data_IF_982021675555
#
_entry.id   IF_982021675555
#
_cell.length_a   1.000
_cell.length_b   1.000
_cell.length_c   1.000
_cell.angle_alpha   90.00
_cell.angle_beta   90.00
_cell.angle_gamma   90.00
#
_symmetry.space_group_name_H-M   'P 1'
#
loop_
_entity.id
_entity.type
_entity.pdbx_description
1 polymer ?
#
# COMPACT_ATOMS: atom_id res chain seq x y z
N UNK A 1 -26.79 -15.29 31.11
CA UNK A 1 -26.39 -15.08 29.68
C UNK A 1 -24.91 -14.57 29.97
N UNK A 2 -24.25 -15.29 28.70
CA UNK A 2 -22.75 -15.15 28.52
C UNK A 2 -22.66 -13.97 27.60
N UNK A 3 -22.04 -12.53 27.71
CA UNK A 3 -21.88 -11.86 26.62
C UNK A 3 -20.59 -12.19 25.78
N UNK A 4 -20.74 -12.73 24.78
CA UNK A 4 -19.99 -13.01 24.19
C UNK A 4 -19.49 -11.69 23.26
N UNK A 5 -18.63 -10.64 23.81
CA UNK A 5 -18.41 -9.65 22.63
C UNK A 5 -17.25 -9.73 21.98
N UNK A 6 -18.00 -10.39 21.09
CA UNK A 6 -17.55 -11.24 19.76
C UNK A 6 -16.86 -9.71 18.94
N UNK A 7 -15.44 -8.97 19.66
CA UNK A 7 -15.15 -7.78 18.54
C UNK A 7 -14.72 -8.62 17.42
N UNK A 8 -15.77 -7.79 16.34
CA UNK A 8 -14.83 -7.92 15.13
C UNK A 8 -14.29 -6.39 15.02
N UNK A 9 -12.88 -7.05 15.12
CA UNK A 9 -11.97 -5.88 14.51
C UNK A 9 -12.60 -6.25 13.11
N UNK A 10 -13.30 -4.90 12.03
CA UNK A 10 -13.56 -4.57 11.21
C UNK A 10 -12.44 -4.28 10.76
N UNK A 11 -11.41 -4.44 10.54
CA UNK A 11 -10.10 -3.69 10.25
C UNK A 11 -10.33 -4.92 8.66
N UNK A 12 -10.64 -4.31 7.72
CA UNK A 12 -10.33 -5.14 6.22
C UNK A 12 -8.84 -4.53 5.73
N UNK A 13 -7.93 -5.58 5.50
CA UNK A 13 -6.74 -5.17 5.15
C UNK A 13 -7.24 -5.46 3.17
N UNK A 14 -6.39 -4.88 2.58
CA UNK A 14 -6.64 -5.29 1.25
C UNK A 14 -5.44 -5.82 0.55
N UNK A 15 -5.72 -6.65 -0.14
CA UNK A 15 -4.31 -7.62 -0.93
C UNK A 15 -4.41 -6.98 -2.42
N UNK A 16 -2.80 -6.27 -2.48
CA UNK A 16 -3.17 -6.09 -4.26
C UNK A 16 -1.51 -7.29 -4.54
N UNK A 17 -1.72 -6.92 -5.82
CA UNK A 17 -0.74 -7.09 -6.59
C UNK A 17 0.17 -6.05 -7.55
N UNK A 18 1.42 -5.65 -6.86
CA UNK A 18 2.48 -4.97 -7.21
C UNK A 18 3.68 -5.96 -8.20
N UNK A 19 3.86 -5.11 -9.83
CA UNK A 19 4.59 -5.58 -10.25
C UNK A 19 5.55 -4.93 -10.60
N UNK A 20 6.43 -4.81 -10.45
CA UNK A 20 8.00 -4.19 -10.75
C UNK A 20 8.40 -4.76 -12.28
N UNK A 21 8.32 -3.97 -13.60
CA UNK A 21 8.20 -4.06 -14.78
C UNK A 21 10.03 -3.80 -15.31
N UNK A 22 10.70 -3.29 -14.16
CA UNK A 22 12.07 -3.28 -14.68
C UNK A 22 13.07 -4.48 -14.46
N UNK A 23 14.17 -4.44 -15.04
CA UNK A 23 15.34 -5.09 -14.98
C UNK A 23 16.14 -5.56 -14.30
N UNK A 24 16.08 -5.22 -12.98
CA UNK A 24 16.18 -4.16 -11.60
C UNK A 24 15.59 -4.39 -10.09
N UNK A 25 16.27 -5.00 -9.34
CA UNK A 25 15.92 -5.20 -8.05
C UNK A 25 15.48 -3.38 -7.69
N UNK A 26 13.91 -3.19 -7.04
CA UNK A 26 13.88 -2.63 -7.20
C UNK A 26 12.90 -3.02 -5.65
N UNK A 27 12.07 -1.32 -4.64
CA UNK A 27 12.39 -1.60 -3.56
C UNK A 27 10.38 -1.22 -3.11
N UNK A 28 9.95 -1.21 -2.28
CA UNK A 28 8.33 -0.07 -2.03
C UNK A 28 8.86 1.21 -1.55
N UNK A 29 10.11 1.32 -1.77
CA UNK A 29 11.02 2.51 -1.45
C UNK A 29 10.70 2.95 -2.88
N UNK A 30 11.23 2.76 -3.30
CA UNK A 30 11.29 3.10 -5.01
C UNK A 30 10.02 3.33 -5.70
N UNK A 31 8.72 2.59 -5.10
CA UNK A 31 7.83 2.38 -5.89
C UNK A 31 6.60 3.71 -5.59
N UNK A 32 7.42 3.88 -4.23
CA UNK A 32 6.82 5.15 -3.57
C UNK A 32 7.07 6.77 -4.02
N UNK A 33 8.60 6.65 -4.12
CA UNK A 33 9.19 7.49 -4.59
C UNK A 33 9.57 8.27 -6.29
N UNK A 34 8.45 6.96 -7.19
CA UNK A 34 8.38 6.97 -8.73
C UNK A 34 6.92 7.51 -8.70
N UNK A 35 6.10 7.57 -7.41
CA UNK A 35 4.91 7.35 -7.26
C UNK A 35 4.45 8.71 -6.52
N UNK A 36 4.72 10.02 -6.22
CA UNK A 36 4.41 10.86 -4.97
C UNK A 36 2.87 11.05 -5.23
N UNK A 37 2.59 11.45 -6.33
CA UNK A 37 0.77 11.63 -6.73
C UNK A 37 0.01 10.70 -5.87
N UNK A 38 0.28 9.57 -5.43
CA UNK A 38 -0.55 8.84 -4.35
C UNK A 38 -1.10 8.94 -3.03
N UNK A 39 0.67 9.99 -2.68
CA UNK A 39 0.43 10.93 -0.98
C UNK A 39 -0.21 12.14 -1.55
N UNK A 40 -0.65 12.92 -2.37
CA UNK A 40 -1.21 14.16 -2.84
C UNK A 40 -2.24 13.92 -3.02
N UNK A 41 -3.11 12.66 -3.68
CA UNK A 41 -4.32 12.31 -3.71
C UNK A 41 -5.15 11.57 -2.34
N UNK A 42 -4.77 10.74 -1.70
CA UNK A 42 -5.11 10.38 -0.44
C UNK A 42 -5.00 11.68 0.41
N UNK A 43 -4.10 12.66 0.60
CA UNK A 43 -4.61 14.31 1.25
C UNK A 43 -5.91 14.75 0.95
N UNK A 44 -6.18 15.03 -0.83
CA UNK A 44 -6.83 15.66 -0.93
C UNK A 44 -8.30 14.92 -1.08
N UNK A 45 -8.24 13.43 -0.73
CA UNK A 45 -9.51 12.69 -0.90
C UNK A 45 -9.91 12.77 0.63
N UNK A 46 -8.80 12.72 1.31
CA UNK A 46 -9.44 12.26 3.13
C UNK A 46 -9.12 13.30 4.15
N UNK A 47 -8.41 14.42 3.24
CA UNK A 47 -8.24 16.48 4.01
C UNK A 47 -7.04 15.64 5.13
N UNK A 48 -5.76 14.80 4.82
CA UNK A 48 -4.88 14.74 5.64
C UNK A 48 -3.71 15.81 5.10
N UNK A 49 -2.92 15.68 5.56
CA UNK A 49 -1.23 16.43 5.61
C UNK A 49 -0.42 15.65 5.33
N UNK A 50 -0.31 14.20 5.08
CA UNK A 50 0.79 13.59 5.21
C UNK A 50 2.43 14.15 4.41
N UNK A 51 3.44 13.98 4.46
CA UNK A 51 4.57 14.37 3.47
C UNK A 51 4.73 12.91 3.06
N UNK A 52 5.45 13.19 1.17
CA UNK A 52 6.17 12.29 1.10
C UNK A 52 7.18 11.46 1.47
N UNK A 53 7.81 12.37 2.31
CA UNK A 53 9.28 11.99 3.19
C UNK A 53 8.45 10.59 4.52
N UNK A 54 7.10 11.43 4.70
CA UNK A 54 6.35 10.42 6.03
C UNK A 54 5.87 8.62 5.27
N UNK A 55 5.46 8.65 3.95
CA UNK A 55 5.58 7.68 3.28
C UNK A 55 6.53 7.09 3.04
N UNK A 56 7.80 7.43 2.35
CA UNK A 56 9.02 7.35 2.39
C UNK A 56 9.12 5.79 3.34
N UNK A 57 9.59 6.63 4.63
CA UNK A 57 10.22 6.18 5.73
C UNK A 57 9.11 4.64 6.11
N UNK A 58 7.52 5.38 6.11
CA UNK A 58 7.00 3.72 6.42
C UNK A 58 7.21 2.66 5.24
N UNK A 59 7.61 2.91 3.94
CA UNK A 59 7.60 2.23 3.22
C UNK A 59 9.08 1.37 3.35
N UNK A 60 10.27 1.95 3.67
CA UNK A 60 11.29 1.78 3.97
C UNK A 60 10.94 0.65 5.34
N UNK A 61 10.56 1.12 6.44
CA UNK A 61 10.38 0.36 7.14
C UNK A 61 9.65 -1.15 6.99
N UNK A 62 8.71 -1.11 6.15
CA UNK A 62 8.02 -2.78 5.77
C UNK A 62 8.91 -3.30 4.94
N UNK A 63 10.44 -3.30 4.36
CA UNK A 63 11.27 -3.68 3.68
C UNK A 63 11.11 -4.85 2.81
N UNK A 64 10.09 -4.47 1.70
CA UNK A 64 9.36 -4.97 1.08
C UNK A 64 10.12 -5.18 -0.98
N UNK A 65 10.77 -6.07 -1.10
CA UNK A 65 12.21 -5.77 -1.99
C UNK A 65 10.89 -6.76 -3.85
N UNK A 66 11.21 -6.07 -4.38
CA UNK A 66 10.12 -6.36 -5.66
C UNK A 66 11.60 -6.40 -6.63
N UNK A 67 11.47 -7.99 -6.90
CA UNK A 67 12.56 -8.69 -8.39
C UNK A 67 12.23 -8.05 -9.02
N UNK A 68 13.15 -8.38 -10.40
CA UNK A 68 13.35 -7.91 -11.48
C UNK A 68 11.86 -8.73 -12.09
N UNK A 69 11.19 -7.48 -13.02
CA UNK A 69 10.10 -8.52 -13.67
C UNK A 69 9.10 -9.43 -12.97
N UNK A 70 9.13 -8.93 -11.90
CA UNK A 70 8.23 -9.77 -11.09
C UNK A 70 7.19 -8.77 -10.23
N UNK A 71 5.76 -10.09 -10.03
CA UNK A 71 4.69 -9.40 -9.89
C UNK A 71 4.70 -10.09 -7.97
N UNK A 72 4.39 -9.36 -7.20
CA UNK A 72 4.33 -9.55 -5.85
C UNK A 72 2.89 -9.55 -4.79
N UNK A 73 2.73 -10.21 -4.53
CA UNK A 73 1.39 -10.05 -3.55
C UNK A 73 1.55 -9.32 -2.26
N UNK A 74 1.08 -8.25 -2.15
CA UNK A 74 1.20 -6.94 -1.35
C UNK A 74 0.09 -7.07 -0.37
N UNK A 75 -0.09 -7.23 0.93
CA UNK A 75 -1.35 -6.83 1.93
C UNK A 75 -1.11 -5.68 2.73
N UNK A 76 -1.73 -4.67 2.60
CA UNK A 76 -1.65 -3.22 3.07
C UNK A 76 -3.46 -2.92 4.16
N UNK A 77 -3.68 -2.52 5.11
CA UNK A 77 -4.33 -2.34 5.81
C UNK A 77 -3.74 -1.45 7.01
N UNK A 78 -4.97 -0.92 7.47
CA UNK A 78 -4.67 -0.10 9.01
C UNK A 78 -4.32 -0.71 10.03
N UNK A 79 -4.58 -1.99 10.46
CA UNK A 79 -3.84 -2.94 11.76
C UNK A 79 -2.71 -3.00 11.76
N UNK A 80 -1.57 -2.72 11.22
CA UNK A 80 -0.51 -2.89 10.94
C UNK A 80 -0.17 -1.64 11.70
N UNK A 81 -0.95 -0.11 11.76
CA UNK A 81 -0.73 0.76 12.11
C UNK A 81 0.05 1.67 11.52
N UNK A 82 0.59 1.23 10.39
CA UNK A 82 1.75 2.01 9.44
C UNK A 82 1.28 3.20 8.42
N UNK A 83 1.47 3.91 8.37
CA UNK A 83 1.10 5.39 7.09
C UNK A 83 0.92 4.55 5.97
N UNK A 84 1.94 3.73 5.49
CA UNK A 84 1.97 3.07 4.22
C UNK A 84 0.48 1.82 3.97
N UNK A 85 0.48 1.30 5.15
CA UNK A 85 -0.52 0.41 5.25
C UNK A 85 -2.16 1.14 4.84
N UNK A 86 -2.39 2.32 5.60
CA UNK A 86 -3.54 3.03 5.55
C UNK A 86 -3.37 3.87 4.16
N UNK A 87 -2.45 4.38 3.80
CA UNK A 87 -2.36 4.96 2.26
C UNK A 87 -3.32 4.08 1.23
N UNK A 88 -2.04 3.02 1.06
CA UNK A 88 -2.12 2.06 0.23
C UNK A 88 -3.50 1.59 -0.39
N UNK A 89 -3.94 1.00 1.03
CA UNK A 89 -5.91 0.15 1.13
C UNK A 89 -6.22 1.04 0.80
N UNK A 90 -6.42 2.67 0.46
CA UNK A 90 -7.16 3.45 0.01
C UNK A 90 -6.85 3.89 -1.17
N UNK A 91 -5.59 3.99 -1.93
CA UNK A 91 -5.38 4.84 -3.11
C UNK A 91 -5.04 3.98 -4.13
N UNK A 92 -4.58 2.49 -4.03
CA UNK A 92 -4.26 1.27 -4.86
C UNK A 92 -5.48 0.82 -5.67
N UNK A 93 -6.50 1.11 -4.97
CA UNK A 93 -8.06 0.36 -5.23
C UNK A 93 -7.85 0.53 -6.58
N UNK A 94 -7.92 1.56 -7.23
CA UNK A 94 -7.81 1.75 -9.10
C UNK A 94 -7.18 1.57 -9.74
N UNK A 95 -6.29 0.92 -9.14
CA UNK A 95 -4.88 -0.24 -9.81
C UNK A 95 -4.40 1.30 -10.97
N UNK A 96 -3.03 0.95 -11.47
CA UNK A 96 -2.06 2.15 -12.00
C UNK A 96 -1.20 1.56 -12.67
N UNK A 97 -0.40 1.99 -13.19
CA UNK A 97 0.87 2.33 -14.09
C UNK A 97 2.22 3.00 -13.97
N UNK A 98 3.25 2.79 -13.51
CA UNK A 98 4.30 3.97 -14.09
C UNK A 98 5.45 3.31 -14.28
N UNK A 99 6.48 3.97 -14.75
CA UNK A 99 7.66 4.22 -15.43
C UNK A 99 8.55 1.93 -15.36
N UNK A 100 8.33 1.78 -13.74
CA UNK A 100 8.66 0.70 -13.52
C UNK A 100 7.97 -0.33 -13.00
N UNK A 101 6.44 0.05 -12.33
CA UNK A 101 5.89 -0.54 -11.65
C UNK A 101 4.42 -0.51 -12.32
N UNK A 102 3.96 -1.77 -12.19
CA UNK A 102 2.06 -1.55 -12.45
C UNK A 102 1.67 -1.79 -11.18
N UNK A 103 0.72 -1.55 -10.76
CA UNK A 103 -0.43 -2.40 -9.10
C UNK A 103 -1.67 -2.79 -9.45
N UNK A 104 -2.35 -3.53 -9.15
CA UNK A 104 -4.09 -3.44 -9.21
C UNK A 104 -4.39 -4.37 -7.70
N UNK A 105 -5.83 -3.77 -8.33
CA UNK A 105 -6.30 -4.59 -6.52
C UNK A 105 -6.74 -5.69 -7.34
N UNK A 106 -6.34 -6.57 -5.77
CA UNK A 106 -6.77 -7.94 -5.91
C UNK A 106 -7.93 -8.70 -5.39
N UNK A 107 -7.72 -8.21 -3.99
CA UNK A 107 -9.51 -8.91 -3.08
C UNK A 107 -9.47 -8.27 -1.50
N UNK A 108 -10.40 -8.18 -1.15
CA UNK A 108 -10.67 -7.72 0.47
C UNK A 108 -10.33 -8.72 1.15
N UNK A 109 -9.49 -8.51 2.53
CA UNK A 109 -9.35 -9.54 3.08
C UNK A 109 -10.21 -9.24 4.24
N UNK A 110 -11.25 -10.10 4.15
CA UNK A 110 -12.29 -10.03 5.50
C UNK A 110 -12.38 -11.12 6.10
#
# INVERSE_FOLDING_TARGET
MKTKIDFVTNSSSTAFIICNTSKYKKTLKDFVEENPQLIEDFNESYNHNYTQDALIKSAELNNIDFGPETSMYCIFGDENGTLIGEVFDYILRDGGDSENFTWRFCEYLR
#
